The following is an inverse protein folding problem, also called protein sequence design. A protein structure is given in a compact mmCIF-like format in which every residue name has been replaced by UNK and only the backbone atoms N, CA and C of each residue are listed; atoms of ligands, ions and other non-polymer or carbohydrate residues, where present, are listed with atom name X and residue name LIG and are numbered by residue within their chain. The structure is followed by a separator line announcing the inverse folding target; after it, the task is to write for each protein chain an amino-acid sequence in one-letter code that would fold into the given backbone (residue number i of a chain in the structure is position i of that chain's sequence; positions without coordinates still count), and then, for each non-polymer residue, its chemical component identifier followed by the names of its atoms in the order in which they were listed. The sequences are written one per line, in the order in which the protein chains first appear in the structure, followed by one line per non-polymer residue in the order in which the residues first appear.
data_IF_843702207819
#
_entry.id   IF_843702207819
#
_cell.length_a   1.000
_cell.length_b   1.000
_cell.length_c   1.000
_cell.angle_alpha   90.00
_cell.angle_beta   90.00
_cell.angle_gamma   90.00
#
_symmetry.space_group_name_H-M   'P 1'
#
loop_
_entity.id
_entity.type
_entity.pdbx_description
1 polymer ?
#
# COMPACT_ATOMS: atom_id res chain seq x y z
N UNK A 1 -4.93 -30.68 -1.00
CA UNK A 1 -4.84 -29.39 -2.11
C UNK A 1 -4.01 -28.43 -1.43
N UNK A 2 -3.57 -27.97 -1.84
CA UNK A 2 -2.70 -26.73 -0.81
C UNK A 2 -3.21 -25.49 -1.75
N UNK A 3 -3.46 -24.45 -0.56
CA UNK A 3 -4.18 -23.15 -1.56
C UNK A 3 -2.41 -22.36 -2.24
N UNK A 4 -2.74 -22.05 -3.66
CA UNK A 4 -1.84 -21.04 -4.17
C UNK A 4 -1.39 -19.75 -3.22
N UNK A 5 -0.08 -19.87 -3.44
CA UNK A 5 0.61 -18.12 -2.82
C UNK A 5 1.07 -17.51 -3.43
N UNK A 6 0.57 -15.95 -3.44
CA UNK A 6 0.87 -15.28 -4.52
C UNK A 6 1.72 -14.00 -3.71
N UNK A 7 2.88 -13.81 -4.09
CA UNK A 7 3.74 -12.72 -3.40
C UNK A 7 3.50 -11.83 -4.31
N UNK A 8 4.13 -10.57 -3.80
CA UNK A 8 3.44 -8.96 -4.35
C UNK A 8 4.54 -8.09 -3.70
N UNK A 9 5.40 -7.59 -4.76
CA UNK A 9 6.67 -6.66 -4.03
C UNK A 9 6.51 -5.33 -4.44
N UNK A 10 6.70 -4.48 -3.64
CA UNK A 10 6.54 -2.91 -4.30
C UNK A 10 6.95 -2.42 -3.34
N UNK A 11 5.70 -0.75 -3.45
CA UNK A 11 5.61 0.01 -2.88
C UNK A 11 3.89 -0.32 -1.88
N UNK A 12 3.97 0.16 -0.83
CA UNK A 12 3.48 0.78 0.21
C UNK A 12 2.69 1.96 0.43
N UNK A 13 1.66 2.55 0.14
CA UNK A 13 1.71 3.98 0.12
C UNK A 13 -0.01 4.51 0.56
N UNK A 14 0.00 5.93 1.15
CA UNK A 14 -1.49 6.45 1.06
C UNK A 14 -1.06 7.62 -0.25
N UNK A 15 -2.76 7.40 -1.09
CA UNK A 15 -3.14 8.12 -1.72
C UNK A 15 -3.78 8.98 -1.10
N UNK A 16 -3.36 10.66 -1.40
CA UNK A 16 -3.57 12.03 -0.43
C UNK A 16 -4.69 12.41 -1.21
N UNK A 17 -5.40 11.84 -1.19
CA UNK A 17 -7.11 12.87 -1.93
C UNK A 17 -7.64 13.62 -0.70
N UNK A 18 -8.67 15.21 -2.00
CA UNK A 18 -9.22 15.90 -0.88
C UNK A 18 -9.85 15.71 0.09
N UNK A 19 -10.76 14.69 -0.63
CA UNK A 19 -11.49 13.83 0.67
C UNK A 19 -10.64 12.98 1.44
N UNK A 20 -9.64 12.81 1.71
CA UNK A 20 -8.92 12.25 2.47
C UNK A 20 -8.00 11.08 1.92
N UNK A 21 -7.11 10.30 3.17
CA UNK A 21 -5.92 9.39 2.28
C UNK A 21 -6.90 7.89 2.55
N UNK A 22 -6.34 6.89 1.06
CA UNK A 22 -6.69 6.11 1.20
C UNK A 22 -5.38 5.06 0.80
N UNK A 23 -5.13 4.13 1.43
CA UNK A 23 -4.54 2.76 1.48
C UNK A 23 -4.29 2.77 0.08
N UNK A 24 -3.19 2.77 -0.37
CA UNK A 24 -3.09 1.71 -1.67
C UNK A 24 -1.12 1.67 -2.37
N UNK A 25 -1.23 1.66 -3.38
CA UNK A 25 0.34 0.78 -4.09
C UNK A 25 -0.23 -0.69 -4.89
N UNK A 26 0.90 -1.08 -5.82
CA UNK A 26 0.22 -2.27 -6.56
C UNK A 26 0.55 -3.37 -5.71
N UNK A 27 1.50 -3.34 -4.88
CA UNK A 27 1.33 -5.00 -4.07
C UNK A 27 0.48 -4.98 -3.51
N UNK A 28 -0.45 -4.41 -2.38
CA UNK A 28 -1.57 -4.70 -2.08
C UNK A 28 -2.92 -4.66 -2.31
N UNK A 29 -2.71 -3.97 -3.29
CA UNK A 29 -3.90 -4.09 -4.42
C UNK A 29 -3.86 -5.40 -5.15
N UNK A 30 -2.72 -6.00 -5.39
CA UNK A 30 -2.65 -7.30 -6.61
C UNK A 30 -2.99 -8.65 -5.62
N UNK A 31 -2.20 -8.03 -4.17
CA UNK A 31 -2.32 -9.29 -2.89
C UNK A 31 -4.12 -9.30 -3.08
N UNK A 32 -4.42 -7.92 -3.04
CA UNK A 32 -5.58 -8.16 -2.29
C UNK A 32 -6.84 -8.92 -3.43
N UNK A 33 -6.74 -8.81 -4.52
CA UNK A 33 -7.75 -9.56 -5.49
C UNK A 33 -7.04 -10.60 -6.30
N UNK A 34 -5.90 -10.99 -5.63
CA UNK A 34 -5.54 -12.26 -5.82
C UNK A 34 -6.17 -13.14 -4.56
N UNK A 35 -6.30 -12.79 -3.32
CA UNK A 35 -6.84 -13.40 -2.48
C UNK A 35 -8.63 -13.65 -2.42
N UNK A 36 -8.85 -12.58 -3.12
CA UNK A 36 -10.85 -12.36 -3.26
C UNK A 36 -11.13 -13.22 -4.75
N UNK A 37 -9.93 -13.99 -5.09
CA UNK A 37 -9.84 -15.16 -6.49
C UNK A 37 -9.51 -16.18 -5.92
N UNK A 38 -9.14 -16.64 -4.59
CA UNK A 38 -8.98 -18.13 -4.13
C UNK A 38 -8.03 -18.43 -3.50
N UNK A 39 -6.86 -17.52 -3.38
CA UNK A 39 -4.66 -17.41 -3.61
C UNK A 39 -4.93 -16.97 -2.10
N UNK A 40 -4.20 -17.23 -1.64
CA UNK A 40 -3.08 -16.66 -0.26
C UNK A 40 -2.16 -15.37 -1.09
N UNK A 41 -2.90 -14.07 -0.69
CA UNK A 41 -1.99 -13.05 -0.79
C UNK A 41 -1.15 -12.43 0.41
N UNK A 42 -0.15 -12.20 -0.46
CA UNK A 42 1.30 -11.59 0.87
C UNK A 42 2.05 -10.26 -0.27
N UNK A 43 1.92 -9.53 0.53
CA UNK A 43 2.36 -7.71 0.23
C UNK A 43 3.68 -7.96 0.83
N UNK A 44 5.17 -7.76 0.19
CA UNK A 44 6.24 -7.62 0.59
C UNK A 44 6.71 -5.89 0.13
N UNK A 45 6.82 -5.22 1.27
CA UNK A 45 7.04 -4.01 1.25
C UNK A 45 7.93 -3.30 2.56
N UNK A 46 8.02 -1.48 2.62
CA UNK A 46 8.60 -1.04 3.66
C UNK A 46 7.77 0.20 3.52
N UNK A 47 7.78 0.59 4.73
CA UNK A 47 7.16 1.82 5.64
C UNK A 47 7.65 2.42 6.44
N UNK A 48 7.59 3.72 6.90
CA UNK A 48 8.47 4.55 7.45
C UNK A 48 8.01 3.55 9.04
N UNK A 49 9.07 4.19 10.16
CA UNK A 49 8.61 4.31 11.78
C UNK A 49 7.88 5.45 12.28
N UNK A 50 6.50 5.58 11.07
CA UNK A 50 5.43 6.34 11.74
C UNK A 50 4.25 5.99 11.80
N UNK A 51 2.97 6.69 12.35
CA UNK A 51 2.15 6.35 12.32
C UNK A 51 1.45 6.15 11.10
N UNK A 52 1.92 6.95 9.76
CA UNK A 52 1.26 6.92 9.12
C UNK A 52 1.74 5.07 8.08
N UNK A 53 2.68 4.52 8.50
CA UNK A 53 3.04 3.52 8.70
C UNK A 53 2.59 2.57 9.01
N UNK A 54 2.31 2.30 10.25
CA UNK A 54 1.78 1.75 11.17
C UNK A 54 0.09 1.51 10.66
N UNK A 55 -0.68 2.56 10.22
CA UNK A 55 -1.93 2.21 10.29
C UNK A 55 -1.91 1.86 8.29
N UNK A 56 -1.26 1.61 7.67
CA UNK A 56 -0.82 0.76 6.18
C UNK A 56 -0.66 -0.66 6.81
N UNK A 57 -0.29 -0.68 7.61
CA UNK A 57 -0.15 -1.98 8.02
C UNK A 57 -1.24 -2.72 8.40
N UNK A 58 -1.89 -1.84 9.81
CA UNK A 58 -3.31 -2.49 10.18
C UNK A 58 -4.24 -2.83 8.84
N UNK A 59 -4.17 -1.88 8.24
CA UNK A 59 -5.46 -1.65 6.84
C UNK A 59 -4.94 -3.15 6.10
N UNK A 60 -3.97 -3.20 5.81
CA UNK A 60 -3.23 -4.77 4.58
C UNK A 60 -4.16 -5.74 5.72
N UNK A 61 -3.88 -5.50 6.92
CA UNK A 61 -4.07 -6.85 8.01
C UNK A 61 -5.37 -7.04 7.64
N UNK A 62 -6.08 -6.13 8.17
CA UNK A 62 -7.97 -5.82 8.24
C UNK A 62 -8.44 -6.27 6.83
N UNK A 63 -7.80 -5.96 5.72
CA UNK A 63 -8.33 -6.47 4.47
C UNK A 63 -8.26 -8.19 4.34
N UNK A 64 -7.19 -8.91 5.02
CA UNK A 64 -7.19 -9.90 5.05
C UNK A 64 -5.66 -10.28 4.12
N UNK A 65 -4.81 -9.36 3.95
CA UNK A 65 -3.32 -9.76 3.05
C UNK A 65 -2.43 -10.00 4.14
N UNK A 66 -1.83 -10.80 3.90
CA UNK A 66 -0.36 -11.42 4.56
C UNK A 66 0.45 -10.12 4.10
N UNK A 67 1.52 -10.12 5.27
CA UNK A 67 2.29 -9.10 5.04
C UNK A 67 3.59 -8.93 5.41
N UNK A 68 4.71 -8.85 4.42
CA UNK A 68 6.07 -8.72 5.24
C UNK A 68 6.35 -7.63 4.80
N UNK A 69 6.58 -6.68 6.13
CA UNK A 69 7.15 -4.93 5.81
C UNK A 69 8.13 -4.83 6.80
N UNK A 70 9.04 -4.10 6.13
CA UNK A 70 10.19 -3.96 6.40
C UNK A 70 10.05 -2.57 6.76
N UNK A 71 10.26 -1.86 8.29
CA UNK A 71 10.31 -0.36 9.08
C UNK A 71 11.70 0.02 8.25
N UNK A 72 11.73 1.39 8.26
CA UNK A 72 13.11 2.25 8.11
C UNK A 72 12.59 3.50 8.37
N UNK A 73 13.79 4.30 8.61
CA UNK A 73 14.01 5.78 9.00
C UNK A 73 13.40 6.76 8.00
N UNK A 74 13.16 6.79 7.25
CA UNK A 74 12.58 7.23 5.78
C UNK A 74 11.12 7.22 6.02
N UNK A 75 10.44 8.81 5.70
CA UNK A 75 9.16 8.73 5.51
C UNK A 75 7.92 8.05 5.15
N UNK A 76 6.90 6.89 5.21
CA UNK A 76 6.46 6.26 4.87
C UNK A 76 5.88 6.67 3.16
N UNK A 77 5.79 6.38 2.26
CA UNK A 77 5.53 7.04 1.00
C UNK A 77 4.28 8.20 0.79
N UNK A 78 3.71 8.84 0.52
CA UNK A 78 2.64 9.35 0.41
C UNK A 78 2.55 9.57 -1.51
N UNK A 79 1.52 9.25 -2.05
CA UNK A 79 1.43 10.37 -3.78
C UNK A 79 -0.07 11.35 -3.44
N UNK A 80 0.54 12.41 -3.67
CA UNK A 80 -0.42 13.96 -3.67
C UNK A 80 -1.38 13.67 -4.80
N UNK A 81 -2.51 13.38 -4.61
CA UNK A 81 -3.98 13.90 -5.20
C UNK A 81 -4.19 14.51 -5.43
N UNK A 82 -4.03 15.57 -6.77
CA UNK A 82 -5.28 16.85 -7.03
C UNK A 82 -5.82 16.71 -8.17
N UNK A 83 -7.75 17.24 -7.64
CA UNK A 83 -8.48 17.73 -9.26
C UNK A 83 -8.14 18.92 -9.83
N UNK A 84 -7.64 18.77 -10.81
CA UNK A 84 -7.65 20.68 -11.78
C UNK A 84 -8.56 19.74 -12.57
N UNK A 85 -9.73 20.69 -13.01
CA UNK A 85 -10.79 20.81 -13.77
C UNK A 85 -11.66 19.24 -13.81
N UNK A 86 -11.39 18.67 -12.87
CA UNK A 86 -11.86 17.54 -12.96
C UNK A 86 -11.33 16.31 -12.95
N UNK A 87 -9.91 16.35 -13.49
CA UNK A 87 -8.46 15.74 -13.41
C UNK A 87 -8.07 15.50 -12.88
N UNK A 88 -7.90 14.07 -12.36
CA UNK A 88 -6.50 13.68 -11.67
C UNK A 88 -5.25 14.28 -11.73
N UNK A 89 -4.76 14.66 -10.98
CA UNK A 89 -2.82 14.62 -11.20
C UNK A 89 -2.31 14.10 -10.00
N UNK A 90 -1.62 13.34 -9.88
CA UNK A 90 -0.80 12.48 -9.09
C UNK A 90 0.66 13.17 -9.06
N UNK A 91 1.19 13.91 -7.93
CA UNK A 91 2.86 13.90 -7.64
C UNK A 91 3.23 12.93 -6.23
N UNK A 92 4.12 12.13 -6.85
CA UNK A 92 4.89 11.29 -6.36
C UNK A 92 5.80 11.54 -5.89
N UNK A 93 5.98 11.72 -4.32
CA UNK A 93 6.64 11.98 -3.45
C UNK A 93 8.42 11.14 -3.51
N UNK A 94 9.28 11.94 -3.60
CA UNK A 94 10.54 11.30 -3.62
C UNK A 94 11.16 11.25 -1.98
N UNK A 95 12.35 10.14 -1.93
CA UNK A 95 13.24 10.35 -0.29
C UNK A 95 12.19 9.59 0.83
N UNK A 96 10.74 8.78 0.84
CA UNK A 96 10.26 7.59 1.35
C UNK A 96 10.78 6.73 1.38
N UNK A 97 10.21 6.00 2.11
CA UNK A 97 10.35 4.46 2.99
C UNK A 97 10.90 3.03 1.44
N UNK A 98 10.59 3.53 0.32
CA UNK A 98 10.91 3.01 -0.81
C UNK A 98 11.88 3.47 -1.63
#
# INVERSE_FOLDING_TARGET
MTTPIVLSLGELLWDMLPSGKRAGGAPVNFAYHAMKNGTEGWAISAVGEDELGDELIAKANEAGINTVIQRNAWPTSTVEVALKNGIPEYTIVKGVAW
#
